data_IF_203675514321
#
_entry.id   IF_203675514321
#
_cell.length_a   1.000
_cell.length_b   1.000
_cell.length_c   1.000
_cell.angle_alpha   90.00
_cell.angle_beta   90.00
_cell.angle_gamma   90.00
#
_symmetry.space_group_name_H-M   'P 1'
#
loop_
_entity.id
_entity.type
_entity.pdbx_description
1 polymer ?
#
# COMPACT_ATOMS: atom_id res chain seq x y z
N UNK A 1 8.01 -28.52 36.97
CA UNK A 1 8.27 -27.01 36.13
C UNK A 1 8.64 -26.74 35.36
N UNK A 2 10.22 -26.69 34.41
CA UNK A 2 10.48 -26.54 33.88
C UNK A 2 10.08 -26.53 32.29
N UNK A 3 9.27 -28.29 32.16
CA UNK A 3 8.72 -28.30 30.73
C UNK A 3 7.74 -27.87 30.65
N UNK A 4 6.80 -27.20 31.89
CA UNK A 4 5.75 -27.08 31.40
C UNK A 4 5.68 -24.83 31.06
N UNK A 5 7.07 -24.38 31.82
CA UNK A 5 7.34 -23.13 31.01
C UNK A 5 7.68 -22.97 29.97
N UNK A 6 8.30 -24.02 29.29
CA UNK A 6 8.87 -24.26 28.19
C UNK A 6 7.65 -23.91 27.19
N UNK A 7 6.74 -25.14 27.30
CA UNK A 7 5.39 -25.76 26.66
C UNK A 7 4.23 -24.09 26.40
N UNK A 8 4.72 -22.90 28.02
CA UNK A 8 3.98 -21.56 27.66
C UNK A 8 4.48 -21.06 26.81
N UNK A 9 5.53 -21.06 26.83
CA UNK A 9 6.54 -20.26 26.35
C UNK A 9 6.23 -20.32 24.44
N UNK A 10 6.36 -21.91 24.18
CA UNK A 10 6.18 -22.20 22.73
C UNK A 10 5.06 -21.98 22.91
N UNK A 11 3.54 -22.18 23.18
CA UNK A 11 2.31 -21.61 22.56
C UNK A 11 2.59 -19.92 22.74
N UNK A 12 3.40 -19.24 23.50
CA UNK A 12 3.11 -17.46 23.17
C UNK A 12 4.03 -17.48 21.64
N UNK A 13 4.96 -18.08 21.37
CA UNK A 13 5.50 -17.70 20.26
C UNK A 13 4.88 -18.08 19.03
N UNK A 14 4.26 -19.47 19.05
CA UNK A 14 3.08 -19.85 18.56
C UNK A 14 2.14 -18.61 17.89
N UNK A 15 1.50 -18.25 18.82
CA UNK A 15 0.15 -17.26 19.12
C UNK A 15 0.63 -15.70 18.18
N UNK A 16 1.71 -15.24 18.51
CA UNK A 16 2.63 -14.47 17.91
C UNK A 16 2.90 -14.39 16.90
N UNK A 17 3.49 -15.21 16.05
CA UNK A 17 4.05 -16.07 14.75
C UNK A 17 2.11 -16.06 13.91
N UNK A 18 1.36 -16.72 14.84
CA UNK A 18 -0.08 -16.40 14.00
C UNK A 18 -0.60 -15.05 13.88
N UNK A 19 -0.36 -14.46 14.56
CA UNK A 19 -0.80 -13.43 14.76
C UNK A 19 -0.32 -12.37 13.44
N UNK A 20 0.99 -12.47 13.40
CA UNK A 20 2.09 -11.67 12.54
C UNK A 20 1.39 -12.32 10.66
N UNK A 21 1.46 -13.19 10.95
CA UNK A 21 1.15 -13.79 9.60
C UNK A 21 -0.69 -13.42 8.69
N UNK A 22 -1.28 -13.57 10.16
CA UNK A 22 -2.64 -12.87 9.37
C UNK A 22 -2.27 -11.22 9.36
N UNK A 23 -1.86 -10.84 10.22
CA UNK A 23 -1.88 -8.91 9.71
C UNK A 23 -0.99 -9.21 8.04
N UNK A 24 0.10 -10.16 7.81
CA UNK A 24 0.40 -9.90 6.11
C UNK A 24 -0.65 -10.34 5.19
N UNK A 25 -1.18 -11.55 5.65
CA UNK A 25 -2.45 -11.87 4.83
C UNK A 25 -3.18 -11.01 4.44
N UNK A 26 -4.04 -9.91 5.76
CA UNK A 26 -4.57 -9.17 5.41
C UNK A 26 -4.05 -8.11 4.60
N UNK A 27 -2.92 -7.69 4.35
CA UNK A 27 -2.56 -6.71 3.96
C UNK A 27 -2.27 -7.30 2.29
N UNK A 28 -1.53 -8.31 2.01
CA UNK A 28 -1.45 -9.35 0.78
C UNK A 28 -3.00 -8.89 0.11
N UNK A 29 -4.27 -9.46 0.91
CA UNK A 29 -5.43 -9.47 0.74
C UNK A 29 -5.98 -8.19 -0.27
N UNK A 30 -6.04 -6.84 0.86
CA UNK A 30 -5.72 -5.98 0.54
C UNK A 30 -5.30 -5.71 -0.59
N UNK A 31 -3.95 -5.70 -0.85
CA UNK A 31 -3.29 -4.89 -2.00
C UNK A 31 -4.06 -5.54 -3.14
N UNK A 32 -4.28 -6.77 -3.38
CA UNK A 32 -4.56 -7.64 -4.34
C UNK A 32 -6.24 -6.83 -4.98
N UNK A 33 -6.53 -6.79 -3.85
CA UNK A 33 -8.06 -6.33 -3.98
C UNK A 33 -7.82 -4.93 -4.71
N UNK A 34 -7.48 -4.16 -4.73
CA UNK A 34 -6.59 -2.98 -4.69
C UNK A 34 -6.68 -2.85 -6.25
N UNK A 35 -5.17 -3.51 -6.77
CA UNK A 35 -4.74 -3.41 -7.39
C UNK A 35 -6.03 -4.23 -8.80
N UNK A 36 -6.93 -5.12 -8.16
CA UNK A 36 -7.96 -5.95 -9.51
C UNK A 36 -9.02 -4.73 -9.57
N UNK A 37 -9.60 -4.22 -8.54
CA UNK A 37 -10.48 -3.08 -8.75
C UNK A 37 -10.16 -1.89 -9.50
N UNK A 38 -9.31 -1.20 -9.42
CA UNK A 38 -8.52 -0.04 -9.43
C UNK A 38 -8.19 0.37 -10.70
N UNK A 39 -9.36 1.45 -11.74
CA UNK A 39 -9.38 1.96 -12.94
C UNK A 39 -8.57 3.16 -13.20
N UNK A 40 -7.85 3.52 -14.28
CA UNK A 40 -7.75 4.56 -14.48
C UNK A 40 -8.83 5.64 -14.49
N UNK A 41 -9.92 5.78 -15.27
CA UNK A 41 -11.16 6.14 -14.73
C UNK A 41 -11.93 6.60 -13.80
N UNK A 42 -11.66 5.73 -12.80
CA UNK A 42 -12.19 5.78 -11.15
C UNK A 42 -10.92 6.85 -10.87
N UNK A 43 -9.94 6.34 -10.72
CA UNK A 43 -8.85 7.39 -10.14
C UNK A 43 -9.13 8.64 -10.29
N UNK A 44 -9.00 9.04 -11.85
CA UNK A 44 -9.51 10.25 -12.18
C UNK A 44 -10.84 11.27 -11.86
N UNK A 45 -12.36 10.49 -11.64
CA UNK A 45 -13.50 10.84 -11.11
C UNK A 45 -13.59 11.00 -9.42
N UNK A 46 -12.56 10.51 -9.11
CA UNK A 46 -12.49 10.30 -7.61
C UNK A 46 -11.20 11.15 -6.93
N UNK A 47 -10.97 12.49 -7.23
CA UNK A 47 -9.63 12.73 -6.57
C UNK A 47 -9.67 12.84 -5.25
N UNK A 48 -10.63 13.01 -4.75
CA UNK A 48 -10.87 12.82 -3.03
C UNK A 48 -10.23 11.60 -2.28
N UNK A 49 -9.94 10.46 -3.32
CA UNK A 49 -9.30 9.02 -3.01
C UNK A 49 -7.70 9.05 -2.88
N UNK A 50 -7.08 8.52 -2.62
CA UNK A 50 -5.42 8.21 -2.34
C UNK A 50 -5.19 7.52 -3.83
N UNK A 51 -4.82 7.93 -4.88
CA UNK A 51 -4.38 7.19 -5.82
C UNK A 51 -2.63 7.02 -5.79
N UNK A 52 -2.50 5.45 -5.92
CA UNK A 52 -1.04 5.38 -5.87
C UNK A 52 -0.64 4.77 -7.33
N UNK A 53 0.09 4.92 -7.97
CA UNK A 53 0.81 4.58 -9.56
C UNK A 53 2.06 3.63 -8.50
N UNK A 54 2.13 2.79 -9.17
CA UNK A 54 3.84 1.58 -9.03
C UNK A 54 3.43 0.96 -10.59
N UNK A 55 4.99 0.71 -10.78
CA UNK A 55 5.45 -0.57 -11.57
C UNK A 55 5.82 -1.54 -10.49
N UNK A 56 5.91 -2.98 -11.23
CA UNK A 56 6.03 -3.86 -10.39
C UNK A 56 7.50 -4.29 -10.65
N UNK A 57 8.86 -3.27 -11.53
CA UNK A 57 10.02 -3.62 -11.73
C UNK A 57 10.33 -2.53 -11.13
N UNK A 58 10.00 -1.84 -9.62
CA UNK A 58 10.03 -0.51 -9.48
C UNK A 58 10.98 -0.73 -8.06
N UNK A 59 12.35 -0.60 -7.79
CA UNK A 59 13.11 -0.55 -6.57
C UNK A 59 12.44 0.04 -5.35
N UNK A 60 12.06 1.69 -5.83
CA UNK A 60 11.67 2.70 -5.00
C UNK A 60 9.91 2.04 -4.35
N UNK A 61 9.62 1.31 -5.26
CA UNK A 61 7.77 0.93 -4.93
C UNK A 61 7.95 -0.44 -4.19
N UNK A 62 9.15 -1.18 -4.52
CA UNK A 62 9.29 -2.43 -3.54
C UNK A 62 9.73 -2.12 -2.03
N UNK A 63 10.29 -0.90 -2.31
CA UNK A 63 11.16 -0.24 -1.08
C UNK A 63 10.16 0.37 0.15
N UNK A 64 9.19 0.92 -0.45
CA UNK A 64 7.82 1.68 -0.04
C UNK A 64 6.39 1.25 0.45
N UNK A 65 5.88 0.53 -0.47
CA UNK A 65 4.46 0.38 -0.46
C UNK A 65 4.46 -1.02 0.04
N UNK A 66 5.35 -2.20 -0.30
CA UNK A 66 5.24 -2.88 1.19
C UNK A 66 4.74 -2.45 3.00
N UNK A 67 5.78 -1.84 3.31
CA UNK A 67 5.58 -1.17 4.31
C UNK A 67 4.52 -0.37 4.82
N UNK A 68 4.29 0.54 3.76
CA UNK A 68 2.83 1.23 3.77
C UNK A 68 1.48 0.38 4.05
N UNK A 69 1.68 -0.78 3.16
CA UNK A 69 0.43 -1.17 3.18
C UNK A 69 0.49 -2.24 4.76
N UNK A 70 1.36 -2.54 5.17
CA UNK A 70 1.55 -3.53 6.70
C UNK A 70 1.45 -2.27 7.61
N UNK A 71 1.74 -0.61 7.81
CA UNK A 71 1.63 -0.29 8.68
C UNK A 71 -0.04 0.16 8.79
N UNK A 72 -0.93 0.03 7.39
CA UNK A 72 -1.53 0.89 7.41
C UNK A 72 -2.92 -0.11 6.44
N UNK A 73 -2.81 -1.55 7.28
CA UNK A 73 -3.12 -2.29 6.87
C UNK A 73 -5.17 -2.28 7.18
N UNK A 74 -4.48 -1.74 8.46
CA UNK A 74 -6.11 -2.01 9.37
C UNK A 74 -7.23 -0.46 8.37
N UNK A 75 -6.78 -0.27 7.64
CA UNK A 75 -7.34 1.79 7.48
C UNK A 75 -8.77 0.91 7.18
N UNK A 76 -9.97 1.67 7.38
CA UNK A 76 -11.03 1.69 6.60
C UNK A 76 -11.49 2.23 5.41
N UNK A 77 -10.37 3.37 5.22
CA UNK A 77 -10.67 3.96 3.41
C UNK A 77 -10.02 2.94 2.75
N UNK A 78 -10.17 2.96 1.61
CA UNK A 78 -9.33 2.49 0.38
C UNK A 78 -8.22 3.10 -0.34
N UNK A 79 -7.92 2.91 -1.40
CA UNK A 79 -6.43 3.70 -2.32
C UNK A 79 -6.64 3.21 -3.94
N UNK A 80 -6.68 3.96 -4.35
CA UNK A 80 -6.86 3.61 -5.96
C UNK A 80 -5.47 2.73 -6.36
N UNK A 81 -5.04 1.48 -6.82
CA UNK A 81 -3.83 1.09 -7.11
C UNK A 81 -3.45 1.02 -8.57
N UNK A 82 -2.67 2.25 -8.97
CA UNK A 82 -2.90 1.57 -10.45
C UNK A 82 -1.06 1.26 -10.93
N UNK A 83 -1.27 0.38 -11.98
CA UNK A 83 -0.05 -0.23 -12.52
C UNK A 83 0.30 0.88 -13.60
N UNK A 84 1.25 1.56 -13.30
CA UNK A 84 1.73 2.47 -14.75
C UNK A 84 1.94 1.72 -15.46
N UNK A 85 2.96 0.81 -15.83
CA UNK A 85 3.27 -0.47 -16.87
C UNK A 85 1.79 -0.30 -18.06
N UNK A 86 0.54 -0.36 -17.34
CA UNK A 86 -0.52 -0.74 -18.51
C UNK A 86 -1.11 0.73 -18.79
N UNK A 87 -0.60 1.77 -18.06
CA UNK A 87 -1.16 3.18 -18.77
C UNK A 87 -0.35 3.39 -19.81
N UNK A 88 -1.18 4.87 -21.10
CA UNK A 88 -1.14 5.25 -21.99
C UNK A 88 -0.03 6.62 -21.59
N UNK A 89 1.37 6.88 -22.19
CA UNK A 89 1.90 8.37 -22.00
C UNK A 89 0.46 8.91 -21.56
N UNK A 90 -0.33 9.68 -22.26
CA UNK A 90 -0.91 10.27 -21.84
C UNK A 90 -2.32 10.51 -20.77
N UNK A 91 -1.91 9.50 -20.34
CA UNK A 91 -2.60 8.77 -18.94
C UNK A 91 -1.94 9.02 -17.49
N UNK A 92 -0.07 9.38 -18.07
CA UNK A 92 0.94 9.09 -17.07
C UNK A 92 1.00 10.91 -16.91
N UNK A 93 1.06 11.53 -17.90
CA UNK A 93 1.19 12.72 -18.33
C UNK A 93 -0.38 12.94 -17.41
N UNK A 94 -1.40 13.00 -17.71
CA UNK A 94 -3.00 13.41 -16.48
C UNK A 94 -2.88 13.35 -15.04
N UNK A 95 -1.58 11.75 -14.92
CA UNK A 95 -1.38 12.06 -13.17
C UNK A 95 -0.46 12.07 -13.25
N UNK A 96 0.46 13.47 -13.82
CA UNK A 96 1.70 13.83 -13.39
C UNK A 96 2.80 13.00 -12.82
N UNK A 97 2.81 11.81 -13.20
CA UNK A 97 3.29 10.71 -13.12
C UNK A 97 4.61 10.11 -14.21
N UNK A 98 5.74 10.99 -13.49
CA UNK A 98 6.98 11.34 -13.82
C UNK A 98 8.22 9.98 -13.41
N UNK A 99 7.96 9.75 -11.93
CA UNK A 99 8.30 8.72 -11.45
C UNK A 99 7.69 7.86 -10.42
N UNK A 100 7.81 6.56 -10.43
CA UNK A 100 7.25 5.74 -9.52
C UNK A 100 8.00 4.85 -8.21
N UNK A 101 7.56 5.18 -6.95
CA UNK A 101 5.77 5.36 -7.01
C UNK A 101 5.34 6.59 -7.20
N UNK A 102 4.10 7.10 -7.25
CA UNK A 102 3.96 8.50 -7.51
C UNK A 102 2.15 8.16 -6.44
N UNK A 103 2.18 8.62 -5.98
CA UNK A 103 0.63 9.20 -4.73
C UNK A 103 0.12 10.45 -5.67
N UNK A 104 -1.20 10.27 -5.75
CA UNK A 104 -1.98 11.31 -6.30
C UNK A 104 -3.39 11.29 -5.34
N UNK A 105 -3.45 12.82 -4.18
CA UNK A 105 -4.45 13.07 -3.51
C UNK A 105 -4.53 14.62 -4.35
N UNK A 106 -6.14 14.81 -3.99
CA UNK A 106 -7.00 16.47 -4.18
C UNK A 106 -6.24 16.97 -5.52
N UNK A 107 -6.13 15.91 -6.82
CA UNK A 107 -5.36 16.27 -7.64
C UNK A 107 -4.12 17.09 -7.62
N UNK A 108 -2.99 16.67 -6.50
CA UNK A 108 -1.91 16.71 -6.81
C UNK A 108 -0.97 15.12 -6.28
N UNK A 109 -0.18 15.75 -7.56
CA UNK A 109 0.90 14.47 -7.43
C UNK A 109 2.66 14.40 -6.85
N UNK A 110 2.54 13.68 -5.96
CA UNK A 110 4.00 13.80 -5.32
C UNK A 110 4.81 12.62 -6.25
N UNK A 111 5.87 12.75 -6.40
CA UNK A 111 6.72 11.49 -7.02
C UNK A 111 8.26 11.42 -5.87
N UNK A 112 7.68 10.92 -4.82
CA UNK A 112 8.44 11.20 -3.71
C UNK A 112 8.47 9.31 -3.23
N UNK A 113 9.82 9.35 -2.32
CA UNK A 113 10.12 7.71 -2.12
C UNK A 113 10.47 8.18 -0.50
N UNK A 114 10.30 9.42 -0.18
CA UNK A 114 10.10 9.77 1.27
C UNK A 114 9.05 9.41 2.23
N UNK A 115 9.71 8.48 2.89
CA UNK A 115 8.59 7.73 3.65
C UNK A 115 7.43 8.24 4.61
N UNK A 116 8.02 9.63 5.80
CA UNK A 116 7.50 10.40 6.18
C UNK A 116 6.57 11.25 5.45
N UNK A 117 6.71 11.75 4.61
CA UNK A 117 5.82 12.41 3.78
C UNK A 117 4.94 11.81 3.09
N UNK A 118 5.09 10.35 2.31
CA UNK A 118 4.24 9.49 2.34
C UNK A 118 3.08 8.99 3.09
N UNK A 119 3.74 8.64 3.99
CA UNK A 119 2.43 8.89 5.59
C UNK A 119 1.91 9.79 6.08
N UNK A 120 2.71 10.88 5.79
CA UNK A 120 1.58 12.32 5.88
C UNK A 120 0.15 12.31 5.05
N UNK A 121 0.62 12.09 3.39
CA UNK A 121 0.00 11.88 2.11
C UNK A 121 -1.07 10.74 2.55
N UNK A 122 -0.90 9.52 3.11
CA UNK A 122 -1.50 8.71 4.02
C UNK A 122 -2.68 8.98 4.69
N UNK A 123 -2.05 9.46 5.84
CA UNK A 123 -3.03 9.59 6.95
C UNK A 123 -4.07 10.67 6.15
N UNK A 124 -3.41 11.88 5.53
CA UNK A 124 -4.58 12.85 5.20
C UNK A 124 -5.58 12.34 4.35
N UNK A 125 -5.60 11.33 3.69
CA UNK A 125 -6.35 10.68 2.90
C UNK A 125 -7.19 9.53 3.35
N UNK A 126 -7.06 9.17 4.48
CA UNK A 126 -7.91 8.14 5.34
C UNK A 126 -7.91 8.42 6.75
#
# INVERSE_FOLDING_TARGET
MIKKIKKTISGICLALIFMVAVIVCFAAIRWNREVKSSTYAEAINNPDKLTILYRPICPRCHRTLPRLFLEHCLDSKGEYLLNANKLSKKQLDNLECRVTPTFRYKNVSYNIDDYQRIDKIWIDSH
#
